data_IF_333160419986
#
_entry.id   IF_333160419986
#
_cell.length_a   1.000
_cell.length_b   1.000
_cell.length_c   1.000
_cell.angle_alpha   90.00
_cell.angle_beta   90.00
_cell.angle_gamma   90.00
#
_symmetry.space_group_name_H-M   'P 1'
#
loop_
_entity.id
_entity.type
_entity.pdbx_description
1 polymer ?
#
# COMPACT_ATOMS: atom_id res chain seq x y z
N UNK A 1 15.91 2.08 -15.91
CA UNK A 1 15.49 1.85 -14.78
C UNK A 1 16.08 1.98 -13.59
N UNK A 2 14.87 2.36 -12.22
CA UNK A 2 15.20 2.65 -11.35
C UNK A 2 15.41 1.75 -10.40
N UNK A 3 16.25 2.24 -8.87
CA UNK A 3 16.42 1.35 -7.56
C UNK A 3 14.73 1.49 -6.78
N UNK A 4 14.06 0.80 -6.14
CA UNK A 4 13.00 1.23 -5.46
C UNK A 4 13.77 1.85 -4.27
N UNK A 5 13.06 2.95 -3.98
CA UNK A 5 13.23 3.96 -3.09
C UNK A 5 12.55 3.61 -1.95
N UNK A 6 13.12 3.05 -0.35
CA UNK A 6 12.18 2.52 0.87
C UNK A 6 11.61 3.91 1.34
N UNK A 7 10.80 3.49 1.79
CA UNK A 7 9.94 4.90 2.58
C UNK A 7 9.39 4.08 3.39
N UNK A 8 9.18 5.03 4.60
CA UNK A 8 8.54 4.12 6.09
C UNK A 8 7.09 4.97 6.03
N UNK A 9 6.17 3.78 5.88
CA UNK A 9 4.80 4.17 5.88
C UNK A 9 4.14 4.64 7.03
N UNK A 10 5.28 4.01 8.11
CA UNK A 10 4.20 4.67 9.22
C UNK A 10 4.72 5.99 9.35
N UNK A 11 5.46 6.33 8.76
CA UNK A 11 6.11 8.05 9.02
C UNK A 11 5.05 8.92 8.80
N UNK A 12 3.87 8.13 7.86
CA UNK A 12 2.91 8.75 7.79
C UNK A 12 1.75 9.11 8.61
N UNK A 13 0.69 9.96 8.52
CA UNK A 13 -0.01 10.04 9.44
C UNK A 13 -1.15 9.48 9.61
N UNK A 14 -1.78 9.47 10.71
CA UNK A 14 -2.11 7.60 10.83
C UNK A 14 -3.97 7.93 10.00
N UNK A 15 -4.22 9.00 9.95
CA UNK A 15 -5.25 9.23 8.92
C UNK A 15 -4.85 8.40 7.47
N UNK A 16 -3.93 9.24 7.13
CA UNK A 16 -3.58 8.80 5.71
C UNK A 16 -3.10 7.09 5.76
N UNK A 17 -2.92 6.83 6.46
CA UNK A 17 -2.66 5.42 7.10
C UNK A 17 -3.64 4.40 6.60
N UNK A 18 -5.13 5.08 7.19
CA UNK A 18 -6.00 4.41 7.29
C UNK A 18 -6.90 4.43 5.80
N UNK A 19 -6.70 5.73 5.10
CA UNK A 19 -7.16 5.87 3.77
C UNK A 19 -6.36 4.94 2.89
N UNK A 20 -5.10 4.34 2.62
CA UNK A 20 -4.49 3.67 1.95
C UNK A 20 -4.82 2.24 2.35
N UNK A 21 -5.21 1.67 4.09
CA UNK A 21 -5.38 0.48 3.97
C UNK A 21 -7.05 0.20 3.30
N UNK A 22 -7.48 1.32 3.93
CA UNK A 22 -9.07 1.15 3.35
C UNK A 22 -8.89 0.98 1.34
N UNK A 23 -7.98 1.76 0.59
CA UNK A 23 -8.39 1.25 -0.35
C UNK A 23 -7.55 0.31 -1.57
N UNK A 24 -6.95 -0.12 -0.56
CA UNK A 24 -6.29 -1.47 -0.90
C UNK A 24 -7.42 -2.81 -1.33
N UNK A 25 -7.05 -3.01 -2.30
CA UNK A 25 -7.85 -4.13 -2.77
C UNK A 25 -7.14 -5.46 -2.59
N UNK A 26 -8.31 -6.49 -2.47
CA UNK A 26 -7.51 -8.10 -1.99
C UNK A 26 -8.58 -8.87 -2.95
N UNK A 27 -7.80 -9.34 -4.47
CA UNK A 27 -8.16 -10.24 -4.90
C UNK A 27 -8.90 -11.20 -4.64
N UNK A 28 -8.06 -11.80 -3.75
CA UNK A 28 -8.09 -13.06 -3.00
C UNK A 28 -9.99 -13.24 -2.39
N UNK A 29 -9.87 -11.99 -1.70
CA UNK A 29 -10.83 -12.03 -0.51
C UNK A 29 -12.40 -11.11 -1.29
N UNK A 30 -11.81 -10.82 -2.89
CA UNK A 30 -12.56 -9.80 -3.54
C UNK A 30 -13.53 -8.34 -2.66
N UNK A 31 -12.67 -7.55 -2.16
CA UNK A 31 -13.00 -6.97 -0.77
C UNK A 31 -12.10 -5.71 -0.52
N UNK A 32 -12.32 -4.29 -0.46
CA UNK A 32 -11.24 -3.72 -0.33
C UNK A 32 -11.14 -3.32 1.36
N UNK A 33 -10.24 -2.57 2.40
CA UNK A 33 -10.97 -2.07 3.81
C UNK A 33 -10.46 -3.17 4.45
N UNK A 34 -9.81 -4.48 4.15
CA UNK A 34 -9.22 -5.77 4.42
C UNK A 34 -8.13 -5.30 5.76
N UNK A 35 -7.35 -3.94 5.65
CA UNK A 35 -5.87 -3.81 5.53
C UNK A 35 -4.80 -4.86 5.39
N UNK A 36 -3.77 -4.49 5.76
CA UNK A 36 -2.95 -5.31 5.58
C UNK A 36 -1.45 -5.29 7.16
N UNK A 37 -0.86 -6.90 6.59
CA UNK A 37 0.14 -6.83 7.94
C UNK A 37 1.68 -6.33 7.15
N UNK A 38 1.92 -5.85 7.92
CA UNK A 38 3.63 -5.75 7.61
C UNK A 38 3.71 -4.40 6.70
N UNK A 39 3.03 -3.61 6.59
CA UNK A 39 3.06 -3.02 5.11
C UNK A 39 4.18 -2.08 5.10
N UNK A 40 4.40 -2.15 3.58
CA UNK A 40 5.96 -1.53 3.21
C UNK A 40 5.59 -0.50 1.87
N UNK A 41 6.34 0.72 1.91
CA UNK A 41 5.92 1.48 1.27
C UNK A 41 7.63 2.09 0.69
N UNK A 42 7.34 2.20 -0.89
CA UNK A 42 9.01 2.33 -1.74
C UNK A 42 8.29 3.10 -3.07
N UNK A 43 8.92 3.94 -3.48
CA UNK A 43 8.97 4.57 -4.68
C UNK A 43 10.12 3.98 -5.96
N UNK A 44 9.57 3.82 -7.22
CA UNK A 44 10.08 3.55 -7.87
C UNK A 44 9.47 4.26 -9.01
N UNK A 45 10.14 5.05 -10.04
CA UNK A 45 10.20 6.12 -11.07
C UNK A 45 8.75 6.83 -10.88
N UNK A 46 8.57 7.65 -9.96
CA UNK A 46 7.76 8.53 -9.63
C UNK A 46 6.21 7.68 -9.23
N UNK A 47 6.42 6.55 -8.83
CA UNK A 47 5.29 5.79 -8.30
C UNK A 47 5.49 5.15 -7.23
N UNK A 48 4.44 5.40 -6.46
CA UNK A 48 4.79 5.10 -4.87
C UNK A 48 3.47 3.56 -4.61
N UNK A 49 4.65 3.06 -4.14
CA UNK A 49 4.09 1.49 -3.80
C UNK A 49 3.66 1.22 -2.11
N UNK A 50 2.09 0.61 -2.23
CA UNK A 50 2.36 0.18 -0.54
C UNK A 50 2.13 -1.21 -0.28
N UNK A 51 3.13 -2.37 0.12
CA UNK A 51 2.50 -3.36 -0.23
C UNK A 51 2.98 -4.25 1.36
N UNK A 52 1.64 -5.28 1.42
CA UNK A 52 1.79 -5.76 2.38
C UNK A 52 1.10 -7.17 2.57
N UNK A 53 0.34 -7.80 3.38
CA UNK A 53 -0.65 -9.10 3.16
C UNK A 53 -1.95 -8.70 3.74
N UNK A 54 -2.89 -9.22 3.07
CA UNK A 54 -4.50 -9.10 3.70
C UNK A 54 -4.29 -9.81 4.98
N UNK A 55 -4.91 -9.03 5.83
CA UNK A 55 -5.40 -9.80 7.33
C UNK A 55 -6.07 -10.56 7.34
N UNK A 56 -6.73 -10.72 6.34
CA UNK A 56 -8.01 -11.82 6.40
C UNK A 56 -7.47 -13.17 5.98
N UNK A 57 -6.70 -12.74 4.69
CA UNK A 57 -6.23 -14.45 3.92
C UNK A 57 -5.08 -14.34 3.19
N UNK A 58 -4.08 -13.35 4.04
CA UNK A 58 -2.90 -13.46 4.40
C UNK A 58 -2.32 -13.45 2.77
N UNK A 59 -3.03 -13.14 1.70
CA UNK A 59 -2.46 -13.10 0.14
C UNK A 59 -1.76 -11.48 0.33
N UNK A 60 -0.77 -11.56 -0.82
CA UNK A 60 0.23 -10.48 -0.89
C UNK A 60 -1.05 -9.32 -1.29
N UNK A 61 -1.07 -8.40 -1.27
CA UNK A 61 -1.81 -6.80 -1.73
C UNK A 61 -0.88 -5.46 -1.61
N UNK A 62 -0.94 -5.12 -2.80
CA UNK A 62 -0.64 -3.40 -2.46
C UNK A 62 -1.66 -2.23 -3.14
N UNK A 63 -0.80 -1.36 -2.91
CA UNK A 63 -1.61 0.00 -3.84
C UNK A 63 -0.42 0.67 -4.48
N UNK A 64 -0.83 1.78 -5.13
CA UNK A 64 0.37 1.94 -5.52
C UNK A 64 -0.58 3.54 -6.34
N UNK A 65 0.24 4.62 -5.96
CA UNK A 65 -0.01 6.03 -5.96
C UNK A 65 0.49 6.45 -6.85
N UNK A 66 0.64 7.61 -8.05
CA UNK A 66 1.46 8.03 -8.98
C UNK A 66 0.95 9.94 -8.41
N UNK A 67 2.16 10.16 -8.71
CA UNK A 67 2.25 11.82 -8.47
C UNK A 67 1.63 12.60 -9.43
N UNK A 68 0.83 12.35 -10.35
CA UNK A 68 -0.23 13.12 -11.01
C UNK A 68 -1.47 13.03 -10.50
N UNK A 69 -1.60 12.28 -9.65
CA UNK A 69 -2.87 11.71 -8.89
C UNK A 69 -3.15 13.02 -7.60
N UNK A 70 -2.02 13.83 -7.46
CA UNK A 70 -1.99 14.94 -6.40
C UNK A 70 -2.29 16.08 -6.72
#
# INVERSE_FOLDING_TARGET
>A
MGTPTSRDFYARDKEEQKAFLETTWCDHCMKADLGMQGPVEYELEGTIFIEGQCLQCGQAVYTELTDDDI
#
